data_IF_645389631424
#
_entry.id   IF_645389631424
#
_cell.length_a   1.000
_cell.length_b   1.000
_cell.length_c   1.000
_cell.angle_alpha   90.00
_cell.angle_beta   90.00
_cell.angle_gamma   90.00
#
_symmetry.space_group_name_H-M   'P 1'
#
loop_
_entity.id
_entity.type
_entity.pdbx_description
1 polymer ?
#
# COMPACT_ATOMS: atom_id res chain seq x y z
N UNK A 1 10.62 30.89 -35.45
CA UNK A 1 9.60 30.64 -35.09
C UNK A 1 8.98 29.33 -34.93
N UNK A 2 9.80 28.38 -34.44
CA UNK A 2 9.74 26.69 -34.34
C UNK A 2 10.34 26.25 -33.46
N UNK A 3 10.74 26.77 -32.33
CA UNK A 3 11.35 25.76 -31.02
C UNK A 3 10.55 25.96 -29.67
N UNK A 4 9.17 26.54 -29.77
CA UNK A 4 8.68 27.05 -29.16
C UNK A 4 7.78 25.15 -28.53
N UNK A 5 7.04 24.32 -29.68
CA UNK A 5 6.31 23.22 -29.14
C UNK A 5 6.57 22.17 -29.05
N UNK A 6 8.44 21.65 -28.98
CA UNK A 6 8.89 20.55 -28.59
C UNK A 6 8.37 20.24 -26.76
N UNK A 7 9.28 21.73 -26.45
CA UNK A 7 8.94 21.18 -24.58
C UNK A 7 7.41 21.75 -23.80
N UNK A 8 6.59 21.85 -24.61
CA UNK A 8 5.13 21.68 -24.19
C UNK A 8 4.75 20.02 -23.91
N UNK A 9 5.69 19.39 -24.96
CA UNK A 9 4.70 17.54 -25.25
C UNK A 9 5.65 16.96 -24.45
N UNK A 10 6.60 17.33 -23.66
CA UNK A 10 7.65 16.93 -22.78
C UNK A 10 7.42 16.56 -21.70
N UNK A 11 6.28 18.11 -21.03
CA UNK A 11 5.82 18.39 -19.72
C UNK A 11 4.37 17.24 -19.87
N UNK A 12 3.67 16.62 -20.64
CA UNK A 12 2.53 16.14 -20.71
C UNK A 12 2.89 14.55 -20.76
N UNK A 13 3.92 14.09 -21.34
CA UNK A 13 4.22 12.49 -21.14
C UNK A 13 4.54 12.49 -19.67
N UNK A 14 5.23 13.13 -18.52
CA UNK A 14 5.44 13.27 -17.77
C UNK A 14 3.82 13.48 -17.23
N UNK A 15 2.89 14.08 -16.85
CA UNK A 15 1.97 13.91 -16.09
C UNK A 15 0.66 12.67 -16.69
N UNK A 16 1.23 11.81 -17.54
CA UNK A 16 0.91 10.62 -17.96
C UNK A 16 1.34 9.32 -17.23
N UNK A 17 2.44 9.81 -17.00
CA UNK A 17 3.07 8.49 -16.07
C UNK A 17 2.38 8.29 -14.93
N UNK A 18 1.82 9.40 -14.30
CA UNK A 18 1.39 9.61 -12.79
C UNK A 18 -0.24 8.44 -12.84
N UNK A 19 0.54 7.15 -12.49
CA UNK A 19 -0.04 5.82 -11.66
C UNK A 19 -1.05 5.21 -12.96
N UNK A 20 0.13 4.51 -13.41
CA UNK A 20 -0.18 3.02 -14.52
C UNK A 20 -0.20 1.99 -13.16
N UNK A 21 0.06 2.10 -11.78
CA UNK A 21 -0.31 1.29 -11.34
C UNK A 21 -1.44 1.80 -9.78
N UNK A 22 -2.14 1.13 -9.82
CA UNK A 22 -3.40 1.55 -8.92
C UNK A 22 -4.21 0.25 -7.90
N UNK A 23 -4.61 0.75 -6.65
CA UNK A 23 -5.14 -0.17 -5.91
C UNK A 23 -6.39 0.08 -6.39
N UNK A 24 -7.34 -1.24 -6.03
CA UNK A 24 -8.61 -0.95 -6.45
C UNK A 24 -9.46 -2.19 -5.16
N UNK A 25 -9.66 -1.69 -3.74
CA UNK A 25 -10.41 -1.72 -2.79
C UNK A 25 -11.55 -2.39 -3.01
N UNK A 26 -11.49 -3.83 -2.95
CA UNK A 26 -12.73 -4.82 -3.00
C UNK A 26 -13.50 -5.24 -2.05
N UNK A 27 -14.24 -4.28 -2.00
CA UNK A 27 -15.58 -4.17 -0.75
C UNK A 27 -16.05 -4.90 -0.40
N UNK A 28 -16.58 -6.29 -1.28
CA UNK A 28 -17.70 -7.32 -1.51
C UNK A 28 -16.75 -8.51 -0.42
N UNK A 29 -15.68 -7.99 -0.48
CA UNK A 29 -14.48 -9.11 0.32
C UNK A 29 -13.93 -8.49 1.44
N UNK A 30 -14.10 -7.59 1.85
CA UNK A 30 -13.57 -6.96 3.06
C UNK A 30 -14.25 -7.80 4.30
N UNK A 31 -13.75 -8.04 5.56
CA UNK A 31 -13.98 -9.23 6.21
C UNK A 31 -13.88 -7.85 7.18
N UNK A 32 -14.82 -7.63 8.57
CA UNK A 32 -14.59 -7.26 10.02
C UNK A 32 -15.25 -7.68 10.43
N UNK A 33 -13.96 -7.80 11.66
CA UNK A 33 -14.30 -9.46 12.70
C UNK A 33 -15.25 -8.60 13.55
N UNK A 34 -15.38 -9.42 14.85
CA UNK A 34 -16.36 -9.07 16.12
C UNK A 34 -15.18 -7.86 16.82
N UNK A 35 -14.24 -7.37 17.08
CA UNK A 35 -13.61 -6.56 17.40
C UNK A 35 -13.65 -5.35 16.60
N UNK A 36 -14.08 -5.05 15.49
CA UNK A 36 -14.16 -4.66 14.43
C UNK A 36 -12.67 -4.26 13.75
N UNK A 37 -12.06 -5.12 13.57
CA UNK A 37 -10.41 -5.17 12.55
C UNK A 37 -10.77 -5.74 11.27
N UNK A 38 -10.49 -4.41 10.42
CA UNK A 38 -10.71 -4.77 9.16
C UNK A 38 -9.54 -5.49 7.83
N UNK A 39 -9.94 -6.24 7.48
CA UNK A 39 -8.87 -7.01 6.99
C UNK A 39 -9.36 -6.46 5.33
N UNK A 40 -8.60 -5.74 5.22
CA UNK A 40 -8.72 -5.00 3.12
C UNK A 40 -8.54 -6.06 1.92
N UNK A 41 -9.32 -6.59 1.06
CA UNK A 41 -8.57 -6.98 -0.45
C UNK A 41 -8.72 -6.16 -0.94
N UNK A 42 -7.10 -5.77 -2.21
CA UNK A 42 -7.38 -5.63 -2.44
C UNK A 42 -6.76 -5.83 -4.32
N UNK A 43 -7.17 -5.05 -5.60
CA UNK A 43 -6.67 -5.51 -6.29
C UNK A 43 -5.46 -4.52 -7.13
N UNK A 44 -4.34 -5.28 -7.06
CA UNK A 44 -2.91 -4.38 -7.48
C UNK A 44 -3.23 -4.55 -9.12
N UNK A 45 -3.37 -3.02 -9.39
CA UNK A 45 -3.48 -3.44 -11.23
C UNK A 45 -2.45 -2.43 -11.77
N UNK A 46 -1.45 -3.30 -12.47
CA UNK A 46 -0.32 -3.21 -12.89
C UNK A 46 -0.70 -2.74 -14.52
N UNK A 47 -0.78 -1.34 -15.29
CA UNK A 47 -1.76 -1.38 -16.38
C UNK A 47 -0.23 -0.73 -17.27
N UNK A 48 0.92 -0.61 -16.90
CA UNK A 48 2.27 0.05 -16.98
C UNK A 48 2.66 -1.60 -18.16
N UNK A 49 3.93 -0.82 -19.17
CA UNK A 49 4.39 -1.84 -19.61
C UNK A 49 5.37 -2.89 -18.80
N UNK A 50 5.80 -2.21 -17.75
CA UNK A 50 7.48 -2.76 -16.77
C UNK A 50 6.72 -3.94 -15.85
N UNK A 51 7.25 -4.49 -15.26
CA UNK A 51 6.79 -5.29 -14.15
C UNK A 51 7.41 -4.24 -13.03
N UNK A 52 6.45 -4.24 -11.70
CA UNK A 52 6.88 -4.01 -10.50
C UNK A 52 7.44 -5.26 -9.60
N UNK A 53 7.79 -4.83 -8.94
CA UNK A 53 8.66 -5.29 -7.56
C UNK A 53 8.10 -4.40 -6.20
N UNK A 54 6.61 -4.80 -5.51
CA UNK A 54 6.53 -4.33 -4.13
C UNK A 54 7.13 -5.04 -2.64
N UNK A 55 7.12 -4.22 -1.58
CA UNK A 55 6.87 -5.61 -0.56
C UNK A 55 5.74 -6.44 -0.32
N UNK A 56 5.16 -7.45 -0.06
CA UNK A 56 4.23 -8.34 0.20
C UNK A 56 3.18 -7.40 1.52
N UNK A 57 2.40 -6.87 1.58
CA UNK A 57 1.61 -6.97 3.13
C UNK A 57 1.70 -7.91 3.84
N UNK A 58 1.75 -8.29 4.81
CA UNK A 58 2.35 -8.55 5.94
C UNK A 58 0.87 -8.94 6.46
N UNK A 59 0.44 -10.48 6.76
CA UNK A 59 -0.96 -10.91 7.52
C UNK A 59 -0.90 -10.58 9.06
N UNK A 60 0.16 -10.45 9.94
CA UNK A 60 0.89 -10.64 11.01
C UNK A 60 1.05 -9.43 11.55
N UNK A 61 1.41 -9.22 13.09
CA UNK A 61 1.60 -8.22 13.52
C UNK A 61 3.25 -7.56 13.79
N UNK A 62 3.13 -6.47 13.49
CA UNK A 62 4.63 -5.37 13.17
C UNK A 62 5.32 -6.25 12.60
N UNK A 63 4.97 -6.83 10.97
CA UNK A 63 5.66 -6.92 9.97
C UNK A 63 5.56 -6.07 8.84
N UNK A 64 7.11 -5.53 8.05
CA UNK A 64 6.66 -5.21 6.99
C UNK A 64 6.03 -4.15 6.20
N UNK A 65 5.03 -3.38 7.14
CA UNK A 65 4.01 -3.18 6.81
C UNK A 65 4.42 -1.41 6.60
N UNK A 66 5.65 -0.79 6.81
CA UNK A 66 6.09 0.58 6.78
C UNK A 66 5.75 1.29 5.54
N UNK A 67 5.22 0.44 4.70
CA UNK A 67 5.22 1.09 3.44
C UNK A 67 4.01 1.21 2.82
N UNK A 68 2.65 0.75 3.59
CA UNK A 68 1.21 0.27 3.34
C UNK A 68 0.80 1.30 4.67
N UNK A 69 0.25 2.66 4.18
CA UNK A 69 -0.69 3.31 4.94
C UNK A 69 -2.16 3.16 4.50
N UNK A 70 -3.03 3.97 5.48
CA UNK A 70 -4.52 3.75 5.33
C UNK A 70 -5.14 5.16 5.86
N UNK A 71 -5.98 5.81 4.91
CA UNK A 71 -6.49 6.97 5.49
C UNK A 71 -7.95 6.33 5.92
N UNK A 72 -8.56 6.18 6.70
CA UNK A 72 -9.46 5.72 7.44
C UNK A 72 -11.00 6.80 8.48
N UNK A 73 -11.58 7.10 7.37
CA UNK A 73 -12.63 7.44 8.13
C UNK A 73 -14.21 6.64 8.99
N UNK A 74 -14.45 7.07 9.90
CA UNK A 74 -14.75 6.27 10.76
C UNK A 74 -15.15 6.50 12.13
N UNK A 75 -16.66 6.83 12.41
CA UNK A 75 -17.37 7.09 13.34
C UNK A 75 -16.97 6.69 14.92
N UNK A 76 -17.04 5.32 14.58
CA UNK A 76 -16.50 4.60 16.16
C UNK A 76 -15.45 3.79 15.79
N UNK A 77 -14.31 3.48 16.25
CA UNK A 77 -13.04 3.09 16.02
C UNK A 77 -13.12 2.22 17.23
N UNK A 78 -12.27 1.12 16.86
CA UNK A 78 -12.07 -0.05 18.24
C UNK A 78 -10.90 0.90 18.97
N UNK A 79 -11.25 0.29 20.19
CA UNK A 79 -9.73 0.84 20.92
C UNK A 79 -8.41 -0.22 20.64
N UNK A 80 -7.42 0.70 20.60
CA UNK A 80 -6.10 0.51 20.03
C UNK A 80 -5.04 -0.22 21.30
N UNK A 81 -4.88 -1.09 20.97
CA UNK A 81 -3.60 -1.84 22.35
C UNK A 81 -1.91 -2.08 21.75
N UNK A 82 -1.37 -0.74 22.35
CA UNK A 82 0.07 -1.27 21.73
C UNK A 82 0.06 -2.58 22.36
N UNK A 83 1.02 -2.95 21.66
CA UNK A 83 1.69 -4.69 21.84
C UNK A 83 2.94 -4.31 21.45
N UNK A 84 3.80 -5.43 21.69
CA UNK A 84 5.22 -4.96 21.84
C UNK A 84 5.93 -4.79 20.22
N UNK A 85 7.11 -4.06 19.45
CA UNK A 85 7.38 -4.16 18.34
C UNK A 85 8.47 -4.99 18.26
N UNK A 86 8.61 -6.32 17.25
CA UNK A 86 9.36 -7.18 16.81
C UNK A 86 10.23 -6.26 16.32
N UNK A 87 11.80 -6.64 16.06
CA UNK A 87 12.42 -6.17 14.72
C UNK A 87 12.41 -6.74 13.38
N UNK A 88 11.89 -6.61 11.98
CA UNK A 88 11.67 -7.20 11.39
C UNK A 88 12.71 -6.89 10.00
N UNK A 89 12.89 -8.63 10.09
CA UNK A 89 14.06 -8.59 9.09
C UNK A 89 13.58 -8.79 7.37
N UNK A 90 14.16 -8.58 6.42
CA UNK A 90 13.12 -8.38 5.78
C UNK A 90 14.20 -9.39 4.35
N UNK A 91 13.29 -10.32 3.60
CA UNK A 91 14.33 -11.52 2.76
C UNK A 91 13.65 -11.85 1.03
N UNK A 92 14.13 -11.82 0.48
CA UNK A 92 13.49 -12.67 -0.98
C UNK A 92 11.83 -13.14 -1.00
N UNK A 93 11.68 -13.73 -0.22
CA UNK A 93 10.47 -14.03 -0.18
C UNK A 93 8.78 -13.23 0.51
N UNK A 94 9.66 -12.13 0.47
CA UNK A 94 8.51 -11.12 0.84
C UNK A 94 8.69 -9.66 -0.60
N UNK A 95 9.19 -9.98 -1.31
CA UNK A 95 9.02 -9.54 -2.79
C UNK A 95 7.58 -9.98 -3.32
N UNK A 96 6.89 -8.83 -4.00
CA UNK A 96 5.82 -9.26 -4.62
C UNK A 96 5.75 -8.98 -6.55
N UNK A 97 6.80 -9.60 -7.49
CA UNK A 97 6.59 -8.92 -8.45
C UNK A 97 5.03 -9.08 -8.98
N UNK A 98 4.71 -7.65 -9.64
CA UNK A 98 3.63 -7.53 -10.37
C UNK A 98 3.32 -7.70 -11.70
N UNK A 99 3.57 -8.51 -12.15
CA UNK A 99 3.91 -8.67 -14.01
C UNK A 99 3.18 -6.99 -14.49
N UNK A 100 3.50 -6.40 -15.80
CA UNK A 100 3.19 -5.82 -16.84
C UNK A 100 1.73 -6.01 -17.15
N UNK A 101 0.82 -5.03 -17.33
CA UNK A 101 -0.38 -5.44 -17.78
C UNK A 101 -1.09 -6.90 -16.92
N UNK A 102 -1.12 -7.08 -15.89
CA UNK A 102 -1.27 -7.36 -14.77
C UNK A 102 -2.02 -7.06 -13.57
N UNK A 103 -2.99 -8.09 -12.96
CA UNK A 103 -3.26 -7.41 -12.04
C UNK A 103 -3.26 -9.17 -11.15
N UNK A 104 -2.92 -8.77 -9.34
CA UNK A 104 -3.15 -9.40 -8.36
C UNK A 104 -3.84 -9.03 -7.16
N UNK A 105 -4.19 -9.85 -6.78
CA UNK A 105 -4.94 -10.05 -5.29
C UNK A 105 -4.48 -9.93 -3.80
N UNK A 106 -4.06 -8.58 -2.97
CA UNK A 106 -3.55 -8.71 -2.03
C UNK A 106 -4.56 -8.88 -0.41
N UNK A 107 -3.85 -9.03 0.25
CA UNK A 107 -5.00 -9.05 1.35
C UNK A 107 -3.68 -8.12 2.41
N UNK A 108 -4.51 -7.09 3.34
CA UNK A 108 -4.05 -6.15 4.22
C UNK A 108 -4.97 -6.33 5.30
N UNK A 109 -4.26 -6.57 6.71
CA UNK A 109 -4.89 -7.37 7.89
C UNK A 109 -4.48 -6.04 8.86
N UNK A 110 -6.03 -5.34 9.48
CA UNK A 110 -5.83 -4.55 10.53
C UNK A 110 -5.70 -5.24 11.69
N UNK A 111 -5.88 -5.93 11.95
CA UNK A 111 -6.25 -6.63 13.68
C UNK A 111 -4.96 -6.62 14.33
N UNK A 112 -3.87 -6.61 13.74
CA UNK A 112 -2.52 -6.78 13.68
C UNK A 112 -1.66 -5.56 13.20
N UNK A 113 -2.10 -4.30 13.71
CA UNK A 113 -1.23 -3.70 12.63
C UNK A 113 -1.16 -2.06 13.14
N UNK A 114 -0.12 -1.16 13.05
CA UNK A 114 0.04 0.46 13.32
C UNK A 114 -0.98 1.02 12.60
N UNK A 115 -1.10 0.20 10.96
CA UNK A 115 -2.19 1.15 10.38
C UNK A 115 -3.55 1.61 10.67
N UNK A 116 -4.24 1.41 12.17
CA UNK A 116 -5.21 1.93 12.38
C UNK A 116 -6.14 1.13 11.47
N UNK A 117 -6.25 0.58 10.85
CA UNK A 117 -7.75 -0.45 10.09
C UNK A 117 -8.51 -1.01 11.19
N UNK A 118 -9.38 -0.51 12.05
CA UNK A 118 -10.47 -0.59 12.49
C UNK A 118 -11.41 0.07 12.49
N UNK A 119 -12.89 -0.52 12.29
CA UNK A 119 -14.19 0.39 12.56
C UNK A 119 -15.47 -0.45 13.38
N UNK A 120 -16.11 0.31 14.04
CA UNK A 120 -17.13 -0.72 14.61
C UNK A 120 -18.24 0.03 13.62
N UNK A 121 -18.30 1.13 12.94
CA UNK A 121 -19.18 1.74 12.80
C UNK A 121 -20.13 1.03 11.31
N UNK A 122 -21.68 1.23 11.35
CA UNK A 122 -21.71 0.35 9.63
C UNK A 122 -21.35 0.75 8.32
N UNK A 123 -20.57 1.87 8.47
CA UNK A 123 -20.10 2.80 7.37
C UNK A 123 -18.95 3.15 7.72
N UNK A 124 -18.42 2.72 6.72
CA UNK A 124 -16.70 3.83 6.72
C UNK A 124 -16.24 3.96 5.36
N UNK A 125 -14.94 4.75 5.37
CA UNK A 125 -13.98 4.79 3.81
C UNK A 125 -12.95 4.71 4.28
N UNK A 126 -12.25 4.24 3.49
CA UNK A 126 -11.00 4.02 3.24
C UNK A 126 -10.20 4.42 1.96
N UNK A 127 -9.23 4.82 2.18
CA UNK A 127 -7.65 4.62 1.36
C UNK A 127 -6.66 4.02 1.17
N UNK A 128 -6.30 3.10 0.62
CA UNK A 128 -5.02 2.28 1.05
C UNK A 128 -4.00 2.98 -0.08
N UNK A 129 -2.51 3.14 0.99
CA UNK A 129 -1.86 3.55 -0.19
C UNK A 129 -0.01 2.76 0.35
N UNK A 130 0.23 3.16 -0.82
CA UNK A 130 2.04 2.37 -0.82
C UNK A 130 2.87 3.18 -1.20
N UNK A 131 3.53 3.92 -0.23
CA UNK A 131 5.03 4.33 -1.06
C UNK A 131 6.14 4.36 -0.31
N UNK A 132 7.52 3.82 -1.08
CA UNK A 132 8.38 3.46 -0.83
C UNK A 132 9.55 4.56 -1.32
N UNK A 133 9.14 5.55 -1.73
CA UNK A 133 10.10 6.93 -2.12
C UNK A 133 10.74 7.06 -0.96
N UNK A 134 10.01 7.91 0.51
CA UNK A 134 10.84 8.09 1.40
C UNK A 134 12.03 7.50 2.04
N UNK A 135 12.26 5.81 1.87
CA UNK A 135 13.04 5.13 2.16
C UNK A 135 14.08 5.12 1.16
N UNK A 136 13.69 5.65 0.35
CA UNK A 136 14.62 5.29 -1.08
C UNK A 136 15.49 6.64 -1.49
N UNK A 137 14.78 8.01 -0.49
CA UNK A 137 15.74 9.21 -0.88
C UNK A 137 15.77 9.48 0.41
N UNK A 138 15.33 9.15 1.39
CA UNK A 138 16.46 9.65 2.75
C UNK A 138 18.22 8.87 2.80
N UNK A 139 18.54 9.90 2.23
CA UNK A 139 20.15 10.20 2.69
C UNK A 139 20.85 9.04 3.40
N UNK A 140 20.03 8.40 4.55
CA UNK A 140 20.43 8.06 6.05
C UNK A 140 20.85 6.76 6.12
N UNK A 141 21.71 6.32 5.28
CA UNK A 141 21.45 4.68 5.17
C UNK A 141 22.45 3.97 6.25
N UNK A 142 22.51 4.47 7.50
CA UNK A 142 23.25 4.30 8.89
C UNK A 142 22.11 3.11 9.92
N UNK A 143 21.05 2.97 9.65
CA UNK A 143 20.34 2.52 10.76
C UNK A 143 19.81 1.28 9.75
N UNK A 144 19.70 0.92 8.29
CA UNK A 144 19.54 -0.11 8.10
C UNK A 144 20.38 -1.11 8.10
N UNK A 145 20.28 -2.14 8.55
CA UNK A 145 20.92 -3.50 8.33
C UNK A 145 21.32 -3.84 6.56
N UNK A 146 22.57 -4.71 6.56
CA UNK A 146 22.86 -4.91 4.71
C UNK A 146 21.40 -5.69 4.07
N UNK A 147 21.02 -6.61 5.01
CA UNK A 147 19.88 -7.39 4.69
C UNK A 147 18.81 -6.71 4.08
N UNK A 148 18.41 -5.60 4.97
CA UNK A 148 16.80 -4.35 4.30
C UNK A 148 17.54 -3.99 3.70
N UNK A 149 18.99 -3.32 3.21
CA UNK A 149 19.51 -2.33 1.85
C UNK A 149 19.49 -3.46 0.94
N UNK A 150 19.10 -4.31 0.46
CA UNK A 150 19.65 -4.83 -0.02
C UNK A 150 18.26 -5.82 -0.82
N UNK A 151 16.95 -5.69 0.34
CA UNK A 151 15.80 -5.70 -0.29
C UNK A 151 15.20 -4.80 -0.86
N UNK A 152 15.95 -3.18 0.01
CA UNK A 152 14.84 -1.95 -1.15
C UNK A 152 15.38 -1.95 -1.82
N UNK A 153 16.82 -1.87 -2.38
CA UNK A 153 17.54 -2.00 -3.98
C UNK A 153 16.79 -3.01 -4.79
N UNK A 154 15.72 -3.56 -4.74
CA UNK A 154 15.22 -4.44 -5.70
C UNK A 154 13.70 -4.41 -5.71
N UNK A 155 13.08 -2.84 -5.41
CA UNK A 155 11.85 -2.40 -5.11
C UNK A 155 11.87 -1.77 -6.19
N UNK A 156 10.67 -1.50 -6.78
CA UNK A 156 9.82 -0.76 -7.35
C UNK A 156 10.18 0.78 -6.95
N UNK A 157 10.61 1.37 -6.84
CA UNK A 157 10.40 3.26 -6.47
C UNK A 157 8.75 3.73 -7.23
N UNK A 158 7.91 4.00 -6.75
CA UNK A 158 6.66 3.94 -7.02
C UNK A 158 5.67 4.27 -5.98
N UNK A 159 4.54 5.03 -6.08
CA UNK A 159 3.47 5.62 -5.24
C UNK A 159 1.98 5.04 -5.43
N UNK A 160 1.48 3.83 -5.39
CA UNK A 160 0.54 3.28 -5.42
C UNK A 160 -0.85 3.97 -4.45
N UNK A 161 -1.76 4.11 -5.17
CA UNK A 161 -3.13 4.34 -4.27
C UNK A 161 -4.56 4.05 -4.87
N UNK A 162 -5.45 3.69 -3.65
CA UNK A 162 -6.74 3.19 -3.79
C UNK A 162 -7.00 5.46 -4.37
N UNK A 163 -8.43 4.75 -4.67
CA UNK A 163 -9.66 5.75 -4.48
C UNK A 163 -10.14 5.50 -3.29
N UNK A 164 -10.80 6.75 -2.69
CA UNK A 164 -11.51 6.11 -1.31
C UNK A 164 -12.87 5.93 -1.34
N UNK A 165 -12.78 4.42 -0.37
CA UNK A 165 -13.81 3.44 -0.91
C UNK A 165 -14.57 3.26 0.32
N UNK A 166 -15.83 3.68 0.14
CA UNK A 166 -16.77 3.50 1.00
C UNK A 166 -17.17 1.63 1.52
N UNK A 167 -17.15 1.59 2.60
CA UNK A 167 -17.36 -0.06 2.73
C UNK A 167 -18.57 -0.05 3.73
N UNK A 168 -19.67 -0.75 3.24
CA UNK A 168 -20.68 -0.98 4.43
C UNK A 168 -20.80 -2.62 5.13
N UNK A 169 -21.24 -2.37 6.53
CA UNK A 169 -21.27 -3.50 7.11
C UNK A 169 -22.12 -4.18 7.06
N UNK A 170 -22.73 -5.56 6.87
CA UNK A 170 -23.55 -6.27 7.06
C UNK A 170 -23.36 -6.35 8.80
N UNK A 171 -23.96 -6.10 9.33
CA UNK A 171 -24.53 -6.52 10.65
C UNK A 171 -24.91 -8.34 10.59
N UNK A 172 -24.17 -9.17 11.08
CA UNK A 172 -24.81 -10.67 11.16
C UNK A 172 -25.01 -10.41 12.79
#
# INVERSE_FOLDING_TARGET
>A
MKTLIFSLLLLVTNLTFAQKVNFKILKDKTEVDKQGFVTLYAEVINKSTNDITILKPSTDFNQKWRYYTSEMDCEIRSPWFAMETKKINYNDSDLLLIAAKSKLIIKVNGRLNTNSLSCQSDQFEVKLKYDISELIEDDKKDRLTFDEKSILEKLTSIKIESKKTKIKMDKK
#
